data_IF_063721112688
#
_entry.id   IF_063721112688
#
_cell.length_a   1.000
_cell.length_b   1.000
_cell.length_c   1.000
_cell.angle_alpha   90.00
_cell.angle_beta   90.00
_cell.angle_gamma   90.00
#
_symmetry.space_group_name_H-M   'P 1'
#
loop_
_entity.id
_entity.type
_entity.pdbx_description
1 polymer ?
#
# COMPACT_ATOMS: atom_id res chain seq x y z
N UNK A 1 0.34 -20.51 -3.31
CA UNK A 1 0.31 -19.29 -2.67
C UNK A 1 -0.70 -18.31 -2.45
N UNK A 2 -0.96 -18.06 -1.68
CA UNK A 2 -2.05 -16.99 -1.28
C UNK A 2 -2.00 -15.57 -1.23
N UNK A 3 -3.08 -14.61 -0.78
CA UNK A 3 -2.86 -13.27 -0.92
C UNK A 3 -4.29 -12.92 -0.04
N UNK A 4 -4.44 -12.35 1.35
CA UNK A 4 -5.65 -12.15 1.93
C UNK A 4 -5.32 -10.27 1.68
N UNK A 5 -6.53 -9.93 1.50
CA UNK A 5 -6.96 -8.51 1.52
C UNK A 5 -8.39 -7.92 2.45
N UNK A 6 -8.05 -7.22 3.09
CA UNK A 6 -8.88 -6.68 3.58
C UNK A 6 -9.12 -5.05 3.44
N UNK A 7 -9.95 -4.44 3.25
CA UNK A 7 -10.29 -3.07 3.24
C UNK A 7 -11.46 -2.57 4.23
N UNK A 8 -10.63 -1.22 4.60
CA UNK A 8 -11.55 -1.23 5.62
C UNK A 8 -11.56 0.63 5.47
N UNK A 9 -12.50 1.22 6.05
CA UNK A 9 -12.38 2.53 6.51
C UNK A 9 -12.14 3.20 7.56
N UNK A 10 -11.17 4.47 7.16
CA UNK A 10 -10.47 4.92 8.81
C UNK A 10 -10.97 5.54 8.63
N UNK A 11 -11.00 7.18 9.72
CA UNK A 11 -10.88 8.43 9.88
C UNK A 11 -10.52 9.16 9.14
N UNK A 12 -11.12 10.06 8.75
CA UNK A 12 -10.85 11.42 7.79
C UNK A 12 -10.50 11.04 6.46
N UNK A 13 -11.78 10.32 6.01
CA UNK A 13 -11.62 9.59 4.45
C UNK A 13 -10.07 9.03 3.81
N UNK A 14 -9.39 8.01 5.51
CA UNK A 14 -8.86 7.51 5.18
C UNK A 14 -8.59 5.80 4.64
N UNK A 15 -8.22 5.52 4.13
CA UNK A 15 -8.84 4.17 3.51
C UNK A 15 -7.46 2.85 3.85
N UNK A 16 -7.89 2.26 4.31
CA UNK A 16 -7.04 1.01 5.48
C UNK A 16 -7.17 -0.20 4.31
N UNK A 17 -5.79 -0.87 3.75
CA UNK A 17 -5.96 -1.87 2.29
C UNK A 17 -4.93 -2.68 3.59
N UNK A 18 -5.42 -3.71 4.10
CA UNK A 18 -4.46 -4.84 4.78
C UNK A 18 -4.08 -6.15 4.00
N UNK A 19 -2.82 -5.63 3.75
CA UNK A 19 -2.54 -7.25 3.16
C UNK A 19 -1.56 -8.36 3.87
N UNK A 20 -2.07 -9.80 3.21
CA UNK A 20 -0.98 -10.47 3.89
C UNK A 20 -0.83 -12.07 3.10
N UNK A 21 0.19 -12.28 3.22
CA UNK A 21 0.44 -13.30 2.49
C UNK A 21 1.62 -13.27 1.58
N UNK A 22 1.65 -13.41 0.55
CA UNK A 22 2.54 -13.39 -0.62
C UNK A 22 2.43 -12.60 -1.74
N UNK A 23 2.72 -11.46 -2.32
CA UNK A 23 2.48 -10.68 -3.34
C UNK A 23 3.35 -10.94 -4.83
N UNK A 24 2.56 -12.22 -5.46
CA UNK A 24 3.79 -12.26 -7.18
C UNK A 24 2.53 -11.89 -8.06
N UNK A 25 3.20 -12.67 -9.15
CA UNK A 25 1.96 -12.42 -10.65
C UNK A 25 1.14 -12.72 -10.31
N UNK A 26 0.92 -14.04 -9.70
CA UNK A 26 0.06 -14.41 -9.49
C UNK A 26 -1.56 -14.09 -8.70
N UNK A 27 -0.82 -12.95 -7.87
CA UNK A 27 -2.00 -12.76 -6.57
C UNK A 27 -2.15 -10.86 -6.68
N UNK A 28 -0.80 -10.85 -7.18
CA UNK A 28 -0.76 -9.09 -7.02
C UNK A 28 -2.72 -8.32 -8.12
N UNK A 29 -3.14 -9.16 -8.54
CA UNK A 29 -4.25 -8.55 -9.23
C UNK A 29 -5.48 -8.16 -8.34
N UNK A 30 -5.26 -9.36 -7.57
CA UNK A 30 -6.09 -8.53 -6.44
C UNK A 30 -5.86 -7.61 -5.71
N UNK A 31 -4.39 -7.70 -5.68
CA UNK A 31 -4.24 -6.68 -4.94
C UNK A 31 -4.53 -4.79 -5.80
N UNK A 32 -4.17 -5.42 -6.63
CA UNK A 32 -4.68 -3.99 -7.81
C UNK A 32 -6.12 -3.78 -7.77
N UNK A 33 -6.84 -5.13 -7.80
CA UNK A 33 -8.31 -5.01 -8.29
C UNK A 33 -8.87 -3.96 -6.76
N UNK A 34 -8.59 -4.08 -5.63
CA UNK A 34 -8.99 -3.98 -4.69
C UNK A 34 -8.49 -2.12 -4.47
N UNK A 35 -7.10 -1.54 -4.97
CA UNK A 35 -7.12 -0.28 -5.15
C UNK A 35 -7.37 0.37 -6.04
N UNK A 36 -7.87 -0.09 -6.97
CA UNK A 36 -8.69 0.39 -8.49
C UNK A 36 -9.54 0.63 -7.87
N UNK A 37 -10.47 0.24 -7.37
CA UNK A 37 -11.48 0.39 -6.78
C UNK A 37 -12.00 1.30 -5.79
N UNK A 38 -11.09 1.67 -4.58
CA UNK A 38 -10.90 2.49 -3.46
C UNK A 38 -10.48 3.84 -4.93
N UNK A 39 -9.74 3.86 -5.49
CA UNK A 39 -9.79 5.18 -6.68
C UNK A 39 -10.82 5.39 -7.42
N UNK A 40 -11.54 4.48 -8.03
CA UNK A 40 -12.67 4.76 -9.04
C UNK A 40 -14.07 5.22 -8.05
N UNK A 41 -13.95 4.86 -6.87
CA UNK A 41 -15.25 5.71 -5.68
C UNK A 41 -14.26 6.76 -5.27
N UNK A 42 -13.54 7.06 -5.42
CA UNK A 42 -12.81 8.40 -5.37
C UNK A 42 -12.47 8.48 -3.84
N UNK A 43 -12.17 7.40 -3.13
CA UNK A 43 -11.00 7.81 -2.09
C UNK A 43 -9.21 8.11 -2.70
N UNK A 44 -8.26 8.60 -2.35
CA UNK A 44 -7.39 8.84 -2.56
C UNK A 44 -6.10 8.86 -1.72
N UNK A 45 -6.38 8.88 -0.47
CA UNK A 45 -5.25 8.80 0.24
C UNK A 45 -5.60 7.16 1.13
N UNK A 46 -4.70 6.97 0.67
CA UNK A 46 -4.39 5.35 1.11
C UNK A 46 -3.66 4.70 2.27
N UNK A 47 -4.26 4.10 3.19
CA UNK A 47 -2.30 3.70 4.19
C UNK A 47 -2.71 1.83 3.60
N UNK A 48 -1.29 1.40 2.82
CA UNK A 48 -1.12 -0.08 2.79
C UNK A 48 -0.34 -0.60 3.65
N UNK A 49 -1.12 -1.74 4.53
CA UNK A 49 -0.30 -2.05 5.64
C UNK A 49 0.10 -3.72 4.97
N UNK A 50 1.25 -3.71 5.37
CA UNK A 50 2.14 -4.77 4.54
C UNK A 50 2.85 -5.46 6.02
N UNK A 51 2.12 -5.19 7.03
CA UNK A 51 3.00 -6.05 8.38
C UNK A 51 2.23 -7.69 8.21
N UNK A 52 1.62 -7.81 7.25
CA UNK A 52 1.03 -9.67 7.41
C UNK A 52 1.71 -10.35 6.05
N UNK A 53 2.31 -9.05 4.79
CA UNK A 53 3.44 -9.60 3.72
C UNK A 53 4.62 -10.56 4.23
N UNK A 54 5.01 -11.19 3.36
CA UNK A 54 5.99 -11.92 3.51
C UNK A 54 7.04 -12.01 2.50
N UNK A 55 6.68 -11.63 0.80
CA UNK A 55 7.15 -11.87 0.37
C UNK A 55 6.18 -10.67 -0.99
N UNK A 56 7.28 -9.88 -1.37
CA UNK A 56 6.67 -8.92 -2.76
C UNK A 56 7.89 -8.79 -4.32
N UNK A 57 7.32 -9.16 -4.91
CA UNK A 57 8.07 -9.30 -5.97
C UNK A 57 7.59 -7.98 -6.65
N UNK A 58 8.80 -8.01 -7.87
CA UNK A 58 8.15 -6.19 -8.71
C UNK A 58 7.09 -6.29 -9.47
N UNK A 59 6.02 -7.35 -9.71
CA UNK A 59 4.52 -6.62 -9.85
C UNK A 59 3.51 -6.58 -8.91
N UNK A 60 4.29 -6.86 -7.62
CA UNK A 60 3.45 -6.34 -6.63
C UNK A 60 3.96 -4.71 -6.74
N UNK A 61 5.59 -4.19 -6.20
CA UNK A 61 5.83 -3.40 -6.08
C UNK A 61 5.13 -2.50 -7.50
N UNK A 62 5.24 -2.67 -9.04
CA UNK A 62 4.37 -1.65 -9.89
C UNK A 62 3.13 -1.73 -9.39
N UNK A 63 2.27 -3.13 -8.56
CA UNK A 63 0.62 -1.98 -8.60
C UNK A 63 0.48 -1.73 -7.05
N UNK A 64 1.82 -1.10 -6.39
CA UNK A 64 2.09 -0.16 -5.29
C UNK A 64 2.40 0.97 -6.13
N UNK A 65 2.87 0.92 -6.70
CA UNK A 65 3.52 2.17 -7.90
C UNK A 65 2.29 2.61 -8.63
N UNK A 66 1.65 1.72 -9.59
CA UNK A 66 0.42 2.58 -10.06
C UNK A 66 -0.51 3.25 -8.86
N UNK A 67 -0.33 2.89 -7.81
CA UNK A 67 -1.46 3.31 -7.21
C UNK A 67 -1.48 4.68 -6.57
N UNK A 68 -0.02 4.70 -6.75
CA UNK A 68 0.52 5.97 -5.83
C UNK A 68 0.29 6.94 -6.46
N UNK A 69 0.79 6.59 -7.89
CA UNK A 69 0.53 7.59 -9.30
C UNK A 69 -0.44 7.83 -9.52
N UNK A 70 -1.72 7.16 -9.74
CA UNK A 70 -3.35 7.28 -9.68
C UNK A 70 -3.85 8.58 -8.57
N UNK A 71 -3.70 7.88 -7.46
CA UNK A 71 -4.04 9.16 -6.41
C UNK A 71 -2.93 9.93 -6.47
N UNK A 72 -2.18 10.11 -6.41
CA UNK A 72 -1.35 11.64 -6.90
C UNK A 72 -2.24 12.93 -7.86
N UNK A 73 -2.77 12.04 -8.85
CA UNK A 73 -3.39 12.82 -10.06
C UNK A 73 -4.65 13.82 -9.04
N UNK A 74 -5.09 13.40 -8.35
CA UNK A 74 -6.57 13.66 -7.74
C UNK A 74 -5.92 14.80 -6.16
N UNK A 75 -4.06 15.10 -5.74
CA UNK A 75 -3.79 15.45 -5.04
C UNK A 75 -3.64 14.34 -3.67
N UNK A 76 -3.79 13.22 -3.90
CA UNK A 76 -4.10 12.29 -2.74
C UNK A 76 -2.52 11.90 -2.34
N UNK A 77 -2.15 10.75 -1.71
CA UNK A 77 -1.21 10.05 -1.53
C UNK A 77 -1.30 8.38 -0.84
N UNK A 78 -0.22 7.47 -0.56
CA UNK A 78 -0.44 6.62 -0.51
C UNK A 78 0.94 6.02 0.64
N UNK A 79 0.48 5.57 1.95
CA UNK A 79 1.43 5.46 2.96
C UNK A 79 1.39 4.03 3.49
N UNK A 80 2.62 3.84 3.62
CA UNK A 80 2.42 2.34 3.37
C UNK A 80 3.20 1.96 5.55
N UNK A 81 2.76 0.56 6.07
CA UNK A 81 2.61 0.07 7.05
C UNK A 81 3.79 -1.10 6.82
N UNK A 82 4.81 -0.81 7.28
CA UNK A 82 5.86 -1.87 7.15
C UNK A 82 6.68 -1.72 8.38
N UNK A 83 7.07 -2.75 9.43
CA UNK A 83 8.19 -3.24 10.24
C UNK A 83 9.14 -4.30 9.57
N UNK A 84 9.01 -5.43 8.65
CA UNK A 84 9.48 -6.56 8.70
C UNK A 84 10.95 -6.16 8.05
N UNK A 85 12.27 -6.49 8.41
CA UNK A 85 13.45 -5.83 7.79
C UNK A 85 13.48 -6.20 6.09
N UNK A 86 12.90 -7.57 6.10
CA UNK A 86 12.99 -7.79 4.80
C UNK A 86 12.17 -7.07 3.52
N UNK A 87 11.17 -6.80 3.95
CA UNK A 87 9.99 -5.82 3.25
C UNK A 87 10.62 -5.14 3.11
N UNK A 88 11.28 -3.92 4.28
CA UNK A 88 11.74 -2.62 4.02
C UNK A 88 12.60 -2.42 3.10
N UNK A 89 13.58 -3.35 3.47
CA UNK A 89 14.87 -3.24 2.40
C UNK A 89 14.72 -3.51 1.44
N UNK A 90 13.77 -4.19 0.46
CA UNK A 90 13.52 -3.89 -0.87
C UNK A 90 13.09 -3.10 -1.23
N UNK A 91 12.09 -1.77 -0.56
CA UNK A 91 11.98 -0.62 -0.90
C UNK A 91 13.69 0.68 -0.33
N UNK A 92 14.42 0.05 0.34
CA UNK A 92 15.63 0.76 0.43
C UNK A 92 16.16 0.27 -0.53
N UNK A 93 16.74 -0.60 -0.97
CA UNK A 93 17.38 -1.37 -2.60
C UNK A 93 16.93 -0.80 -3.82
N UNK A 94 15.72 -0.57 -4.20
CA UNK A 94 15.13 0.01 -4.85
C UNK A 94 14.49 1.72 -5.24
N UNK A 95 15.38 2.18 -4.38
CA UNK A 95 14.82 3.35 -3.80
C UNK A 95 13.98 3.94 -3.89
N UNK A 96 12.53 3.27 -3.92
CA UNK A 96 10.88 3.28 -3.57
C UNK A 96 10.95 3.89 -1.98
N UNK A 97 11.74 4.38 -0.99
CA UNK A 97 11.79 5.17 0.59
C UNK A 97 11.29 6.24 -0.31
N UNK A 98 12.27 6.69 -1.52
CA UNK A 98 11.77 8.37 -1.98
C UNK A 98 10.50 8.75 -2.19
N UNK A 99 9.56 7.82 -2.65
CA UNK A 99 8.03 8.14 -3.30
C UNK A 99 6.88 7.71 -1.57
N UNK A 100 7.29 6.39 -1.32
CA UNK A 100 6.34 6.32 -0.13
C UNK A 100 6.97 6.40 0.98
N UNK A 101 5.87 6.79 1.81
CA UNK A 101 6.10 7.30 3.47
C UNK A 101 6.12 5.71 3.91
N UNK A 102 6.53 5.55 4.65
CA UNK A 102 6.88 3.84 5.44
C UNK A 102 6.86 4.50 6.94
N UNK A 103 5.78 3.56 7.77
CA UNK A 103 5.33 3.71 8.80
C UNK A 103 5.48 2.92 9.79
N UNK A 104 5.64 2.80 11.24
CA UNK A 104 5.78 1.89 12.21
C UNK A 104 4.38 1.03 12.02
N UNK A 105 3.19 1.82 12.08
CA UNK A 105 2.27 1.40 12.52
C UNK A 105 1.07 2.13 11.72
N UNK A 106 -0.50 1.89 11.81
CA UNK A 106 -1.06 2.33 10.83
C UNK A 106 -2.10 3.88 11.29
N UNK A 107 -1.52 4.26 12.39
CA UNK A 107 -2.22 5.75 13.16
C UNK A 107 -0.83 7.07 12.74
N UNK A 108 0.61 6.35 12.47
CA UNK A 108 1.50 7.21 11.86
C UNK A 108 1.20 7.25 10.55
N UNK A 109 0.93 6.20 9.95
CA UNK A 109 1.32 6.24 8.18
C UNK A 109 -0.44 7.04 8.12
N UNK A 110 -1.30 7.12 9.10
CA UNK A 110 -2.72 7.86 8.95
C UNK A 110 -2.45 9.41 8.91
N UNK A 111 -1.80 9.31 10.37
CA UNK A 111 -1.60 11.38 10.76
C UNK A 111 -0.74 11.75 9.26
N UNK A 112 0.48 11.13 9.03
CA UNK A 112 1.22 11.45 7.86
C UNK A 112 0.12 12.21 6.31
N UNK A 113 -1.01 11.82 6.56
CA UNK A 113 -2.16 11.76 5.18
C UNK A 113 -2.44 13.02 5.53
N UNK A 114 -2.96 13.36 6.62
CA UNK A 114 -3.75 14.97 7.27
C UNK A 114 -2.52 15.66 7.27
N UNK A 115 -1.27 15.63 6.69
CA UNK A 115 -0.48 17.10 7.05
C UNK A 115 -0.26 17.66 5.29
#
# INVERSE_FOLDING_TARGET
MDIKVHVRESDEDAYVVELGGEIDVYTSPKVKDAITELIDQGHYNLVINLEKVRYIDSTGLGVLIGGLKRVREHGGTVNLVCTNPQIKKIFDITGLVKIFGIFDDEQGAKKALAS
#
